data_IF_254725147598
#
_entry.id   IF_254725147598
#
_cell.length_a   1.000
_cell.length_b   1.000
_cell.length_c   1.000
_cell.angle_alpha   90.00
_cell.angle_beta   90.00
_cell.angle_gamma   90.00
#
_symmetry.space_group_name_H-M   'P 1'
#
loop_
_entity.id
_entity.type
_entity.pdbx_description
1 polymer ?
#
# COMPACT_ATOMS: atom_id res chain seq x y z
N UNK A 1 7.11 2.10 -14.46
CA UNK A 1 5.84 2.89 -14.20
C UNK A 1 5.37 3.36 -13.06
N UNK A 2 4.56 4.45 -12.97
CA UNK A 2 4.88 6.29 -12.48
C UNK A 2 3.62 5.54 -10.82
N UNK A 3 4.41 5.90 -9.35
CA UNK A 3 2.95 5.56 -8.81
C UNK A 3 3.63 6.91 -7.47
N UNK A 4 1.97 7.02 -6.73
CA UNK A 4 2.63 8.34 -5.80
C UNK A 4 2.23 7.35 -4.24
N UNK A 5 3.04 8.30 -3.22
CA UNK A 5 3.58 7.87 -1.51
C UNK A 5 2.25 8.36 -1.33
N UNK A 6 1.45 8.57 -0.43
CA UNK A 6 1.04 8.86 0.37
C UNK A 6 0.96 9.56 1.61
N UNK A 7 1.22 11.27 2.12
CA UNK A 7 1.73 11.25 3.08
C UNK A 7 1.88 10.55 4.80
N UNK A 8 2.06 10.55 5.66
CA UNK A 8 2.05 9.93 6.93
C UNK A 8 1.68 11.12 7.82
N UNK A 9 0.65 11.09 8.40
CA UNK A 9 0.20 11.75 9.51
C UNK A 9 1.59 12.78 10.18
N UNK A 10 2.61 12.43 10.84
CA UNK A 10 3.87 12.73 11.02
C UNK A 10 4.30 14.23 10.23
N UNK A 11 4.06 13.92 9.07
CA UNK A 11 4.95 15.01 7.99
C UNK A 11 3.77 16.06 7.81
N UNK A 12 2.92 16.17 8.19
CA UNK A 12 1.64 17.33 7.90
C UNK A 12 1.98 18.48 9.29
N UNK A 13 2.50 19.57 8.95
CA UNK A 13 2.26 20.24 10.04
C UNK A 13 0.91 20.38 10.82
N UNK A 14 0.57 20.69 11.70
CA UNK A 14 -0.62 20.83 12.49
C UNK A 14 -1.27 22.30 12.11
N UNK A 15 -3.11 22.46 11.16
CA UNK A 15 -3.22 23.44 10.69
C UNK A 15 -3.53 24.55 11.49
N UNK A 16 -3.20 25.49 10.73
CA UNK A 16 -2.57 26.89 11.48
C UNK A 16 -4.36 27.45 12.08
N UNK A 17 -4.51 27.38 13.28
CA UNK A 17 -5.32 27.88 13.82
C UNK A 17 -5.94 29.39 13.46
N UNK A 18 -7.27 29.52 12.67
CA UNK A 18 -7.92 30.42 12.58
C UNK A 18 -8.19 31.85 13.27
N UNK A 19 -8.14 32.59 13.12
CA UNK A 19 -8.73 33.62 14.23
C UNK A 19 -10.05 33.79 14.04
N UNK A 20 -10.58 33.64 15.21
CA UNK A 20 -12.02 33.32 15.28
C UNK A 20 -12.99 33.94 14.35
N UNK A 21 -12.83 35.29 13.95
CA UNK A 21 -13.57 36.34 13.39
C UNK A 21 -13.11 36.12 11.45
N UNK A 22 -12.41 35.10 10.99
CA UNK A 22 -12.34 34.21 9.88
C UNK A 22 -13.45 33.44 9.58
N UNK A 23 -14.05 33.16 9.00
CA UNK A 23 -14.99 31.82 8.36
C UNK A 23 -13.95 31.52 6.98
N UNK A 24 -13.19 30.26 7.12
CA UNK A 24 -13.13 30.02 5.98
C UNK A 24 -14.28 29.47 5.55
N UNK A 25 -14.36 29.49 4.24
CA UNK A 25 -15.39 28.82 3.25
C UNK A 25 -15.08 28.43 2.50
N UNK A 26 -14.01 27.49 2.28
CA UNK A 26 -13.94 25.96 1.69
C UNK A 26 -14.54 25.16 2.35
N UNK A 27 -15.14 24.44 1.30
CA UNK A 27 -15.44 22.83 2.45
C UNK A 27 -14.51 22.52 3.30
N UNK A 28 -15.00 21.95 4.32
CA UNK A 28 -14.03 21.11 4.98
C UNK A 28 -13.45 19.90 4.35
N UNK A 29 -11.79 20.23 4.32
CA UNK A 29 -10.66 19.14 3.70
C UNK A 29 -11.60 17.92 3.46
N UNK A 30 -11.64 17.76 2.07
CA UNK A 30 -12.06 16.40 2.22
C UNK A 30 -11.03 15.54 2.39
N UNK A 31 -11.05 14.29 3.17
CA UNK A 31 -9.72 13.36 3.48
C UNK A 31 -8.97 13.61 2.44
N UNK A 32 -7.85 14.19 2.41
CA UNK A 32 -6.67 13.86 1.18
C UNK A 32 -6.10 13.43 0.78
N UNK A 33 -6.14 11.67 1.73
CA UNK A 33 -6.05 10.39 1.17
C UNK A 33 -7.00 9.96 -0.02
N UNK A 34 -8.44 10.67 0.22
CA UNK A 34 -9.04 9.96 -0.71
C UNK A 34 -8.93 11.07 -2.21
N UNK A 35 -8.99 11.85 -1.81
CA UNK A 35 -8.75 13.32 -2.79
C UNK A 35 -7.55 12.82 -3.87
N UNK A 36 -6.05 12.68 -3.28
CA UNK A 36 -5.17 12.26 -3.72
C UNK A 36 -5.36 10.82 -4.37
N UNK A 37 -5.62 9.75 -4.01
CA UNK A 37 -6.24 8.69 -5.22
C UNK A 37 -7.27 8.38 -5.87
N UNK A 38 -8.39 9.52 -5.52
CA UNK A 38 -8.83 9.60 -7.04
C UNK A 38 -8.11 10.03 -7.89
N UNK A 39 -7.46 11.80 -7.53
CA UNK A 39 -6.56 12.18 -9.03
C UNK A 39 -5.75 10.97 -9.33
N UNK A 40 -4.78 9.91 -8.38
CA UNK A 40 -3.93 9.13 -9.33
C UNK A 40 -4.89 7.87 -10.52
N UNK A 41 -6.06 7.84 -9.76
CA UNK A 41 -6.97 6.49 -10.13
C UNK A 41 -7.10 7.49 -11.74
N UNK A 42 -8.12 8.86 -11.66
CA UNK A 42 -7.95 9.75 -13.14
C UNK A 42 -7.27 9.83 -13.71
N UNK A 43 -5.68 9.88 -13.37
CA UNK A 43 -4.49 10.26 -13.75
C UNK A 43 -3.78 9.06 -14.76
N UNK A 44 -4.43 8.11 -14.38
CA UNK A 44 -4.08 6.24 -15.26
C UNK A 44 -2.58 6.08 -14.48
N UNK A 45 -1.99 6.81 -12.91
CA UNK A 45 -1.29 6.05 -12.72
C UNK A 45 -1.50 4.64 -12.07
N UNK A 46 0.04 3.83 -12.33
CA UNK A 46 -0.11 2.80 -12.06
C UNK A 46 -0.77 2.35 -10.55
N UNK A 47 -0.06 2.49 -9.42
CA UNK A 47 -0.48 2.80 -8.06
C UNK A 47 -0.59 3.87 -6.69
N UNK A 48 -0.87 3.54 -5.68
CA UNK A 48 -0.94 4.32 -4.58
C UNK A 48 -0.29 3.42 -3.31
N UNK A 49 0.33 3.98 -2.73
CA UNK A 49 1.01 3.72 -1.19
C UNK A 49 0.50 4.18 -0.32
N UNK A 50 -0.12 3.91 0.28
CA UNK A 50 -0.84 3.85 1.66
C UNK A 50 0.66 3.33 2.84
N UNK A 51 1.17 4.52 3.35
CA UNK A 51 2.78 4.16 4.48
C UNK A 51 1.49 3.35 5.81
N UNK A 52 2.85 2.53 6.54
CA UNK A 52 2.96 2.56 7.95
C UNK A 52 3.19 3.54 8.62
N UNK A 53 2.09 3.64 9.71
CA UNK A 53 2.19 5.06 10.27
C UNK A 53 1.24 4.87 11.87
N UNK A 54 2.20 4.38 12.89
CA UNK A 54 1.61 3.78 14.11
C UNK A 54 1.17 4.86 14.80
N UNK A 55 1.07 6.11 14.36
CA UNK A 55 0.34 7.07 15.22
C UNK A 55 -1.13 7.61 14.00
N UNK A 56 -1.12 7.02 13.32
CA UNK A 56 -2.27 7.21 11.99
C UNK A 56 -3.38 6.18 11.86
N UNK A 57 -4.12 6.08 11.10
CA UNK A 57 -5.19 5.07 10.91
C UNK A 57 -4.54 4.07 10.16
N UNK A 58 -4.72 2.47 10.69
CA UNK A 58 -4.62 1.57 10.43
C UNK A 58 -4.01 1.36 8.23
N UNK A 59 -3.31 0.77 7.79
CA UNK A 59 -2.93 1.11 6.77
C UNK A 59 -3.60 0.32 5.21
N UNK A 60 -4.44 -0.87 6.54
CA UNK A 60 -5.41 -1.63 5.52
C UNK A 60 -6.81 -1.05 5.61
N UNK A 61 -7.33 -0.23 6.77
CA UNK A 61 -8.20 1.03 6.81
C UNK A 61 -7.99 1.91 5.70
N UNK A 62 -7.11 2.58 6.15
CA UNK A 62 -6.91 3.65 4.83
C UNK A 62 -7.00 2.65 3.33
N UNK A 63 -6.36 2.03 2.80
CA UNK A 63 -6.32 0.94 1.57
C UNK A 63 -7.69 0.91 1.16
N UNK A 64 -8.81 0.28 2.25
CA UNK A 64 -10.12 -0.42 1.57
C UNK A 64 -10.57 1.06 1.37
N UNK A 65 -10.54 2.12 2.43
CA UNK A 65 -11.14 3.00 1.93
C UNK A 65 -10.77 3.73 0.04
N UNK A 66 -9.80 3.50 0.44
CA UNK A 66 -8.97 4.10 -1.31
C UNK A 66 -9.82 3.33 -2.41
N UNK A 67 -9.64 1.76 -2.28
CA UNK A 67 -10.07 0.86 -2.81
C UNK A 67 -11.83 1.04 -3.23
N UNK A 68 -11.97 1.19 -2.49
CA UNK A 68 -13.86 1.68 -2.63
C UNK A 68 -13.44 2.65 -3.31
N UNK A 69 -12.75 3.90 -3.30
CA UNK A 69 -13.40 5.76 -4.04
C UNK A 69 -12.71 5.23 -5.25
N UNK A 70 -11.81 3.90 -5.96
CA UNK A 70 -10.92 3.88 -7.24
C UNK A 70 -11.60 3.10 -7.64
N UNK A 71 -11.47 2.68 -9.27
CA UNK A 71 -11.44 1.87 -10.16
C UNK A 71 -10.71 1.04 -10.60
N UNK A 72 -9.34 1.73 -10.84
CA UNK A 72 -8.40 1.08 -11.47
C UNK A 72 -6.94 0.92 -11.43
N UNK A 73 -6.53 2.15 -10.44
CA UNK A 73 -5.43 2.02 -9.52
C UNK A 73 -5.30 0.97 -8.62
N UNK A 74 -4.27 0.37 -8.46
CA UNK A 74 -3.50 -0.34 -7.72
C UNK A 74 -3.88 0.63 -6.27
N UNK A 75 -3.84 -0.13 -4.95
CA UNK A 75 -3.38 0.35 -3.62
C UNK A 75 -3.12 -0.77 -2.96
N UNK A 76 -1.72 -0.07 -2.53
CA UNK A 76 -0.66 -1.28 -1.92
C UNK A 76 -0.51 -0.40 -0.12
N UNK A 77 -0.59 -1.59 0.59
CA UNK A 77 -0.58 -0.83 2.07
C UNK A 77 1.03 -1.37 2.23
N UNK A 78 1.61 -0.44 3.49
CA UNK A 78 2.83 -0.77 3.91
C UNK A 78 2.44 -1.25 5.26
N UNK A 79 3.18 -2.33 5.90
CA UNK A 79 3.14 -3.45 6.83
C UNK A 79 4.92 -3.72 7.41
N UNK A 80 4.49 -3.57 8.94
CA UNK A 80 5.40 -3.94 9.99
C UNK A 80 5.81 -5.49 10.05
N UNK A 81 6.14 -5.93 9.79
CA UNK A 81 6.82 -7.35 10.74
C UNK A 81 6.67 -7.75 12.48
N UNK A 82 7.28 -6.93 13.15
CA UNK A 82 7.21 -6.21 14.45
C UNK A 82 5.05 -6.08 14.91
N UNK A 83 4.60 -5.74 14.35
CA UNK A 83 3.36 -5.10 14.43
C UNK A 83 1.78 -5.92 14.21
N UNK A 84 2.11 -6.51 13.03
CA UNK A 84 1.42 -7.38 12.80
C UNK A 84 1.38 -9.05 12.14
N UNK A 85 0.39 -9.76 12.32
CA UNK A 85 0.82 -10.79 12.10
C UNK A 85 0.37 -11.39 10.57
N UNK A 86 1.13 -12.30 9.91
CA UNK A 86 0.80 -12.82 8.56
C UNK A 86 -0.50 -13.30 8.47
N UNK A 87 -1.09 -14.02 9.45
CA UNK A 87 -2.71 -14.79 9.12
C UNK A 87 -3.66 -13.49 9.04
N UNK A 88 -3.28 -12.46 9.77
CA UNK A 88 -4.32 -11.09 9.64
C UNK A 88 -4.04 -10.80 8.83
N UNK A 89 -3.23 -10.20 8.24
CA UNK A 89 -2.90 -9.30 7.12
C UNK A 89 -3.34 -10.25 6.00
N UNK A 90 -3.09 -11.23 5.84
CA UNK A 90 -3.83 -13.04 4.63
C UNK A 90 -5.03 -12.61 4.90
N UNK A 91 -6.09 -13.03 5.45
CA UNK A 91 -7.32 -12.52 5.93
C UNK A 91 -7.73 -11.19 5.25
N UNK A 92 -7.48 -10.10 5.83
CA UNK A 92 -8.14 -8.68 5.50
C UNK A 92 -7.81 -8.89 3.88
N UNK A 93 -6.53 -9.19 3.27
CA UNK A 93 -5.94 -8.94 2.04
C UNK A 93 -6.87 -9.58 1.04
N UNK A 94 -7.59 -11.12 1.64
CA UNK A 94 -8.08 -11.99 0.80
C UNK A 94 -9.54 -11.51 0.60
N UNK A 95 -9.85 -10.39 1.83
CA UNK A 95 -10.88 -10.01 1.30
C UNK A 95 -11.04 -8.44 0.90
N UNK A 96 -10.23 -7.67 0.54
CA UNK A 96 -10.11 -6.55 -0.03
C UNK A 96 -9.70 -7.37 -1.57
N UNK A 97 -8.85 -8.16 -1.98
CA UNK A 97 -8.71 -8.92 -3.75
C UNK A 97 -9.85 -8.99 -4.32
N UNK A 98 -10.60 -9.90 -3.46
CA UNK A 98 -11.99 -10.42 -3.41
C UNK A 98 -12.76 -8.94 -3.93
N UNK A 99 -12.89 -8.17 -2.91
CA UNK A 99 -13.86 -6.95 -3.37
C UNK A 99 -13.01 -5.66 -4.26
N UNK A 100 -11.47 -5.47 -4.72
CA UNK A 100 -11.29 -4.72 -5.52
C UNK A 100 -11.11 -5.55 -7.04
N UNK A 101 -10.93 -6.35 -6.97
CA UNK A 101 -10.73 -7.53 -8.13
C UNK A 101 -9.08 -7.38 -8.52
N UNK A 102 -8.43 -7.44 -7.30
CA UNK A 102 -7.20 -8.31 -7.90
C UNK A 102 -5.99 -6.73 -7.64
N UNK A 103 -6.68 -6.05 -7.44
CA UNK A 103 -6.19 -4.35 -6.86
C UNK A 103 -5.05 -3.93 -5.66
N UNK A 104 -5.15 -4.96 -4.95
CA UNK A 104 -4.48 -4.48 -3.47
C UNK A 104 -3.22 -5.31 -3.76
N UNK A 105 -2.01 -4.63 -3.34
CA UNK A 105 -0.95 -5.07 -3.12
C UNK A 105 -0.13 -4.89 -1.54
N UNK A 106 0.69 -5.36 -0.87
CA UNK A 106 1.79 -5.44 0.06
C UNK A 106 3.14 -4.83 0.15
N UNK A 107 3.60 -3.78 0.71
CA UNK A 107 5.02 -2.93 0.76
C UNK A 107 5.33 -3.34 2.18
N UNK A 108 6.63 -3.63 1.98
CA UNK A 108 7.45 -3.83 3.08
C UNK A 108 8.80 -2.83 3.19
N UNK A 109 9.25 -2.70 4.12
CA UNK A 109 10.76 -2.02 3.84
C UNK A 109 11.62 -3.48 3.81
N UNK A 110 12.97 -2.84 2.91
CA UNK A 110 14.02 -3.76 2.61
C UNK A 110 14.90 -4.11 4.04
N UNK A 111 14.79 -3.09 5.33
CA UNK A 111 15.57 -3.62 6.25
C UNK A 111 14.44 -4.13 7.26
N UNK A 112 13.55 -4.73 6.87
CA UNK A 112 12.62 -5.20 7.74
C UNK A 112 13.00 -6.95 8.20
N UNK A 113 13.13 -7.17 9.85
CA UNK A 113 14.29 -8.80 9.73
C UNK A 113 12.97 -9.59 9.67
N UNK A 114 11.66 -9.42 9.79
CA UNK A 114 10.86 -10.23 9.66
C UNK A 114 10.07 -10.79 8.64
N UNK A 115 10.21 -9.83 7.58
CA UNK A 115 9.85 -9.97 6.46
C UNK A 115 9.41 -11.31 5.61
N UNK A 116 10.85 -12.19 5.55
CA UNK A 116 11.23 -13.51 4.94
C UNK A 116 10.34 -14.51 5.59
N UNK A 117 10.11 -14.62 6.59
CA UNK A 117 9.37 -15.55 7.37
C UNK A 117 7.71 -14.95 7.53
N UNK A 118 7.53 -13.84 7.42
CA UNK A 118 5.94 -13.35 7.41
C UNK A 118 5.54 -13.79 6.09
N UNK A 119 6.15 -13.54 5.54
CA UNK A 119 5.81 -13.95 3.31
C UNK A 119 5.98 -15.25 3.33
N UNK A 120 6.74 -16.22 4.18
CA UNK A 120 6.58 -17.30 3.50
C UNK A 120 5.48 -17.74 4.82
N UNK A 121 4.90 -17.65 5.51
CA UNK A 121 3.85 -17.73 6.30
C UNK A 121 2.41 -17.30 5.76
N UNK A 122 2.49 -16.30 5.37
CA UNK A 122 1.63 -15.59 4.66
C UNK A 122 0.76 -16.56 3.26
N UNK A 123 2.21 -16.67 2.48
CA UNK A 123 1.92 -17.80 1.36
C UNK A 123 1.34 -18.75 1.77
N UNK A 124 1.84 -19.92 2.51
CA UNK A 124 1.83 -21.04 3.50
C UNK A 124 0.25 -20.76 3.70
N UNK A 125 -0.08 -19.99 4.65
CA UNK A 125 -1.64 -20.02 5.32
C UNK A 125 -2.43 -19.35 3.88
N UNK A 126 -2.35 -18.66 3.05
CA UNK A 126 -2.73 -18.30 1.73
C UNK A 126 -3.26 -19.86 0.68
N UNK A 127 -2.43 -20.78 0.61
CA UNK A 127 -2.73 -21.76 -0.28
C UNK A 127 -3.52 -23.03 0.32
N UNK A 128 -3.19 -23.02 1.57
CA UNK A 128 -3.31 -24.71 2.79
C UNK A 128 -4.83 -24.59 2.61
N UNK A 129 -5.69 -25.62 2.80
CA UNK A 129 -7.00 -25.62 2.69
C UNK A 129 -7.62 -25.38 4.30
N UNK A 130 -6.40 -25.48 5.32
CA UNK A 130 -7.02 -25.33 6.76
C UNK A 130 -6.65 -23.78 6.74
N UNK A 131 -6.03 -22.75 6.14
CA UNK A 131 -5.62 -21.19 6.29
C UNK A 131 -6.69 -20.45 6.01
N UNK A 132 -7.32 -19.82 4.73
CA UNK A 132 -8.24 -19.28 4.24
C UNK A 132 -9.33 -19.94 3.97
N UNK A 133 -10.66 -19.66 4.14
CA UNK A 133 -11.67 -20.66 3.74
C UNK A 133 -12.13 -20.10 2.59
N UNK A 134 -12.53 -20.68 1.39
CA UNK A 134 -13.38 -20.23 0.35
C UNK A 134 -14.95 -19.26 0.97
N UNK A 135 -14.82 -18.19 -0.06
CA UNK A 135 -13.86 -18.00 -1.49
C UNK A 135 -13.10 -17.14 -0.97
N UNK A 136 -12.35 -16.93 0.10
CA UNK A 136 -11.14 -15.92 0.18
C UNK A 136 -10.08 -16.18 -0.70
N UNK A 137 -9.44 -17.90 -0.48
CA UNK A 137 -8.64 -18.52 -1.09
C UNK A 137 -8.56 -18.74 -2.40
N UNK A 138 -9.64 -18.14 -3.09
CA UNK A 138 -9.51 -18.46 -4.53
C UNK A 138 -9.43 -17.29 -4.91
N UNK A 139 -9.02 -15.87 -4.42
CA UNK A 139 -8.11 -14.72 -4.55
C UNK A 139 -7.11 -14.63 -4.96
N UNK A 140 -6.26 -14.36 -6.06
CA UNK A 140 -4.80 -13.95 -6.11
C UNK A 140 -4.28 -13.32 -5.15
N UNK A 141 -3.17 -14.30 -4.29
CA UNK A 141 -2.45 -13.60 -3.08
C UNK A 141 -1.99 -12.09 -4.03
N UNK A 142 -1.53 -11.28 -2.76
CA UNK A 142 -1.00 -9.91 -3.44
C UNK A 142 0.06 -9.79 -3.65
N UNK A 143 0.25 -8.57 -4.62
CA UNK A 143 1.77 -8.84 -5.09
C UNK A 143 2.23 -7.55 -4.11
N UNK A 144 3.63 -8.37 -3.96
CA UNK A 144 4.72 -7.44 -3.17
C UNK A 144 5.52 -6.75 -3.35
N UNK A 145 5.89 -5.80 -2.72
CA UNK A 145 6.44 -4.85 -3.10
C UNK A 145 7.77 -4.39 -2.15
N UNK A 146 9.04 -3.99 -2.42
CA UNK A 146 10.06 -3.65 -1.37
C UNK A 146 10.05 -2.60 -1.56
N UNK A 147 10.91 -1.46 -0.93
CA UNK A 147 11.19 0.30 -0.68
C UNK A 147 12.51 -0.07 -1.61
N UNK A 148 12.65 0.27 -2.64
CA UNK A 148 13.95 0.81 -3.38
C UNK A 148 14.18 2.22 -3.08
N UNK A 149 15.29 2.60 -2.64
CA UNK A 149 15.94 3.91 -1.93
C UNK A 149 16.21 4.45 -3.24
N UNK A 150 14.97 5.86 -3.40
CA UNK A 150 15.53 6.51 -4.37
C UNK A 150 16.62 7.69 -3.22
N UNK A 151 17.83 7.48 -3.80
CA UNK A 151 19.11 8.12 -3.38
C UNK A 151 18.20 9.43 -2.63
N UNK A 152 17.94 10.06 -2.07
CA UNK A 152 16.78 11.57 -2.34
C UNK A 152 16.47 11.40 -0.88
N UNK A 153 16.07 10.22 -0.09
CA UNK A 153 15.26 10.06 1.22
C UNK A 153 13.98 11.15 1.22
N UNK A 154 13.25 10.61 0.20
CA UNK A 154 12.06 11.69 0.10
C UNK A 154 10.95 10.38 0.31
N UNK A 155 9.89 9.60 0.30
CA UNK A 155 8.83 9.18 0.33
C UNK A 155 8.52 9.13 -1.34
N UNK A 156 9.17 8.48 -1.67
CA UNK A 156 8.81 8.87 -3.60
C UNK A 156 8.92 7.38 -4.38
N UNK A 157 8.33 6.60 -4.95
CA UNK A 157 8.24 5.79 -6.19
C UNK A 157 8.35 4.21 -5.30
N UNK A 158 7.80 3.55 -5.27
CA UNK A 158 7.94 2.32 -6.08
C UNK A 158 8.04 1.87 -7.23
N UNK A 159 9.28 0.61 -7.15
CA UNK A 159 8.94 -0.06 -8.62
C UNK A 159 8.61 -1.40 -8.53
N UNK A 160 7.64 -1.05 -9.87
CA UNK A 160 6.78 -2.55 -9.63
C UNK A 160 7.44 -3.95 -10.10
N UNK A 161 8.05 -4.92 -9.38
CA UNK A 161 9.05 -5.72 -10.28
C UNK A 161 7.11 -6.93 -10.90
N UNK A 162 6.87 -7.60 -12.02
CA UNK A 162 6.16 -8.27 -12.46
C UNK A 162 6.58 -10.12 -12.23
N UNK A 163 6.75 -9.96 -11.32
CA UNK A 163 6.51 -11.54 -11.63
C UNK A 163 6.78 -12.40 -9.79
N UNK A 164 5.93 -13.31 -9.59
CA UNK A 164 5.63 -13.87 -8.32
C UNK A 164 6.72 -14.81 -7.73
N UNK A 165 8.04 -13.77 -7.43
CA UNK A 165 9.04 -14.50 -6.55
C UNK A 165 10.15 -14.55 -6.62
N UNK A 166 10.70 -13.45 -6.77
CA UNK A 166 11.98 -12.59 -7.45
C UNK A 166 11.94 -11.44 -6.86
N UNK A 167 13.00 -10.89 -6.00
CA UNK A 167 13.18 -9.54 -5.31
C UNK A 167 14.41 -9.13 -5.88
N UNK A 168 13.38 -7.73 -6.69
CA UNK A 168 14.56 -7.22 -7.74
C UNK A 168 15.17 -5.50 -6.92
N UNK A 169 16.13 -6.04 -6.75
CA UNK A 169 16.68 -4.19 -5.98
C UNK A 169 16.49 -3.04 -7.52
N UNK A 170 16.13 -2.15 -7.28
CA UNK A 170 16.51 -0.72 -7.94
C UNK A 170 18.11 -0.96 -8.95
N UNK A 171 18.47 -1.01 -10.61
CA UNK A 171 19.20 -1.07 -11.53
C UNK A 171 19.98 -1.57 -12.43
N UNK A 172 19.28 -3.17 -11.85
CA UNK A 172 19.80 -4.02 -13.02
C UNK A 172 19.64 -4.34 -14.44
N UNK A 173 18.32 -3.36 -14.56
CA UNK A 173 18.16 -3.71 -16.07
C UNK A 173 18.21 -2.06 -17.07
N UNK A 174 19.32 -1.64 -17.21
CA UNK A 174 20.42 -0.78 -18.49
C UNK A 174 21.38 -1.98 -19.11
N UNK A 175 21.38 -2.84 -18.40
CA UNK A 175 22.70 -3.52 -19.13
C UNK A 175 22.66 -4.77 -19.70
N UNK A 176 21.07 -5.38 -19.70
CA UNK A 176 21.02 -6.70 -20.56
C UNK A 176 19.80 -6.51 -21.97
N UNK A 177 19.80 -5.53 -22.35
CA UNK A 177 19.61 -5.00 -24.09
C UNK A 177 20.24 -4.32 -24.87
N UNK A 178 21.89 -4.52 -24.13
CA UNK A 178 22.71 -3.74 -25.72
C UNK A 178 23.17 -5.48 -26.45
#
# INVERSE_FOLDING_TARGET
MTHIVLPGAATAPPPARLPGFVTDLRPAPQDSALSLARAADLAGLAGVLVPFDPDGPEALVTAAALLRATRYVEIVAAFDTGISTPQYISKLSASLQRFSGGRFGWHFSADDPGRERFLAVAHEFWHTPGGLPKPLSDSAFPAVYLEGVDGRGTAGFVEVGHDPGEVFALGEKEAAHG
#
